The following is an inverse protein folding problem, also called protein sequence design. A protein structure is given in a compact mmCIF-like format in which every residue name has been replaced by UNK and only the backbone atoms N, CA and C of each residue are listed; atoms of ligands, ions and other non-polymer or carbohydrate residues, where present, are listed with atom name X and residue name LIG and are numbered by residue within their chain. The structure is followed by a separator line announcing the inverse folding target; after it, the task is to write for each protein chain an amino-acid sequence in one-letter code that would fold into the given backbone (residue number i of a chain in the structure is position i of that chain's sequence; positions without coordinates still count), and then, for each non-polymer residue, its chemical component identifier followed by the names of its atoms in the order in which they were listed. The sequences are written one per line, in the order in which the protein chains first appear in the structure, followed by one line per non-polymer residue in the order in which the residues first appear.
data_IF_676276435403
#
_entry.id   IF_676276435403
#
_cell.length_a   1.000
_cell.length_b   1.000
_cell.length_c   1.000
_cell.angle_alpha   90.00
_cell.angle_beta   90.00
_cell.angle_gamma   90.00
#
_symmetry.space_group_name_H-M   'P 1'
#
loop_
_entity.id
_entity.type
_entity.pdbx_description
1 polymer ?
#
# COMPACT_ATOMS: atom_id res chain seq x y z
N UNK A 1 -44.69 -13.61 8.81
CA UNK A 1 -44.81 -14.60 7.63
C UNK A 1 -43.77 -15.72 8.65
N UNK A 2 -43.75 -16.73 8.64
CA UNK A 2 -43.45 -18.02 9.13
C UNK A 2 -41.87 -18.25 9.14
N UNK A 3 -40.99 -17.62 8.11
CA UNK A 3 -39.61 -17.06 8.13
C UNK A 3 -39.44 -16.39 9.21
N UNK A 4 -39.96 -14.84 9.41
CA UNK A 4 -39.99 -13.86 10.47
C UNK A 4 -39.84 -14.40 11.96
N UNK A 5 -40.38 -15.71 12.12
CA UNK A 5 -40.68 -16.65 13.07
C UNK A 5 -38.87 -17.10 13.55
N UNK A 6 -39.32 -18.41 12.53
CA UNK A 6 -37.78 -18.55 12.39
C UNK A 6 -37.05 -17.98 12.57
N UNK A 7 -36.82 -16.94 12.45
CA UNK A 7 -35.87 -16.17 12.29
C UNK A 7 -35.54 -15.63 13.84
N UNK A 8 -36.34 -14.75 14.31
CA UNK A 8 -37.03 -14.64 15.66
C UNK A 8 -36.35 -15.56 16.65
N UNK A 9 -36.86 -17.10 16.15
CA UNK A 9 -36.47 -18.08 17.11
C UNK A 9 -34.94 -18.64 17.06
N UNK A 10 -33.89 -18.13 15.93
CA UNK A 10 -33.05 -18.61 15.23
C UNK A 10 -32.96 -20.01 15.48
N UNK A 11 -33.85 -20.28 14.41
CA UNK A 11 -34.03 -21.58 13.45
C UNK A 11 -32.42 -21.86 13.08
N UNK A 12 -32.13 -23.27 12.87
CA UNK A 12 -31.01 -23.64 11.80
C UNK A 12 -31.82 -24.17 10.43
N UNK A 13 -30.41 -23.62 9.57
CA UNK A 13 -30.76 -23.73 8.23
C UNK A 13 -31.10 -25.38 7.97
N UNK A 14 -30.36 -26.01 8.50
CA UNK A 14 -31.23 -27.25 8.32
C UNK A 14 -32.96 -27.37 9.08
N UNK A 15 -33.41 -26.96 10.01
CA UNK A 15 -34.34 -27.16 10.25
C UNK A 15 -35.27 -26.57 9.10
N UNK A 16 -34.86 -25.31 8.71
CA UNK A 16 -36.01 -24.36 7.56
C UNK A 16 -35.97 -25.25 6.56
N UNK A 17 -34.94 -25.99 5.95
CA UNK A 17 -34.76 -26.71 5.12
C UNK A 17 -35.94 -28.33 5.12
N UNK A 18 -35.92 -29.20 6.69
CA UNK A 18 -36.98 -29.99 6.91
C UNK A 18 -38.04 -29.29 6.81
N UNK A 19 -38.57 -28.02 7.12
CA UNK A 19 -40.06 -27.66 7.27
C UNK A 19 -40.41 -27.47 6.20
N UNK A 20 -39.79 -26.63 5.39
CA UNK A 20 -40.19 -26.63 3.49
C UNK A 20 -40.03 -28.06 2.50
N UNK A 21 -39.96 -28.85 3.22
CA UNK A 21 -39.76 -30.56 2.75
C UNK A 21 -38.63 -30.20 1.62
N UNK A 22 -37.63 -29.81 1.71
CA UNK A 22 -36.43 -29.84 1.17
C UNK A 22 -35.38 -30.70 1.22
N UNK A 23 -35.59 -31.16 2.15
CA UNK A 23 -34.75 -32.49 2.74
C UNK A 23 -34.63 -33.38 1.38
N UNK A 24 -33.15 -33.73 1.04
CA UNK A 24 -33.05 -34.81 0.52
C UNK A 24 -32.87 -34.28 -1.40
N UNK A 25 -33.03 -33.41 -1.53
CA UNK A 25 -32.94 -32.39 -2.79
C UNK A 25 -31.48 -32.15 -2.82
N UNK A 26 -30.81 -31.67 -4.38
CA UNK A 26 -29.87 -30.96 -4.66
C UNK A 26 -29.98 -30.80 -5.78
N UNK A 27 -29.19 -29.86 -6.07
CA UNK A 27 -28.70 -28.82 -7.74
C UNK A 27 -30.08 -28.88 -8.33
N UNK A 28 -29.97 -29.04 -9.37
CA UNK A 28 -31.63 -28.26 -9.85
C UNK A 28 -32.67 -28.83 -9.10
N UNK A 29 -33.10 -30.53 -8.87
CA UNK A 29 -33.93 -30.65 -7.90
C UNK A 29 -34.80 -29.63 -6.40
N UNK A 30 -33.50 -29.14 -5.95
CA UNK A 30 -33.49 -28.13 -5.05
C UNK A 30 -34.05 -27.00 -5.57
N UNK A 31 -33.47 -26.42 -6.52
CA UNK A 31 -33.93 -25.06 -7.16
C UNK A 31 -34.79 -24.35 -8.04
N UNK A 32 -35.61 -25.76 -8.65
CA UNK A 32 -36.69 -25.89 -8.88
C UNK A 32 -37.77 -26.23 -8.32
N UNK A 33 -37.55 -26.39 -6.63
CA UNK A 33 -38.14 -26.56 -5.72
C UNK A 33 -39.40 -25.50 -5.51
N UNK A 34 -40.50 -26.27 -5.45
CA UNK A 34 -41.46 -24.85 -5.50
C UNK A 34 -41.51 -23.83 -3.78
N UNK A 35 -40.89 -24.23 -2.88
CA UNK A 35 -40.92 -23.95 -1.60
C UNK A 35 -39.21 -23.25 -1.72
N UNK A 36 -38.32 -23.31 -2.34
CA UNK A 36 -36.96 -22.89 -2.49
C UNK A 36 -36.90 -21.73 -2.15
N UNK A 37 -37.49 -20.64 -3.07
CA UNK A 37 -37.63 -19.34 -2.84
C UNK A 37 -38.12 -19.20 -0.90
N UNK A 38 -38.36 -20.04 -0.36
CA UNK A 38 -38.58 -19.19 1.17
C UNK A 38 -37.06 -19.80 1.81
N UNK A 39 -36.48 -20.88 1.81
CA UNK A 39 -35.41 -21.11 1.78
C UNK A 39 -34.43 -19.92 1.53
N UNK A 40 -34.22 -19.35 0.16
CA UNK A 40 -33.31 -18.69 -0.21
C UNK A 40 -33.51 -17.36 0.63
N UNK A 41 -34.83 -16.74 0.84
CA UNK A 41 -34.74 -15.81 1.36
C UNK A 41 -34.38 -15.66 2.68
N UNK A 42 -34.91 -16.95 3.32
CA UNK A 42 -34.53 -17.22 4.75
C UNK A 42 -33.02 -17.47 4.76
N UNK A 43 -31.75 -18.22 4.12
CA UNK A 43 -30.43 -18.17 4.19
C UNK A 43 -29.84 -16.76 3.89
N UNK A 44 -30.40 -16.03 3.21
CA UNK A 44 -29.86 -14.57 3.26
C UNK A 44 -30.21 -13.75 4.19
N UNK A 45 -31.06 -14.30 4.67
CA UNK A 45 -31.54 -13.14 5.77
C UNK A 45 -30.62 -13.51 7.28
N UNK A 46 -30.00 -14.58 6.79
CA UNK A 46 -28.83 -14.90 7.96
C UNK A 46 -27.67 -14.48 7.84
N UNK A 47 -27.21 -14.25 6.67
CA UNK A 47 -25.67 -13.61 6.01
C UNK A 47 -25.28 -12.68 6.95
N UNK A 48 -25.85 -12.04 6.97
CA UNK A 48 -25.46 -10.15 8.38
C UNK A 48 -25.71 -10.71 9.82
N UNK A 49 -26.49 -11.29 9.88
CA UNK A 49 -26.03 -12.37 11.74
C UNK A 49 -25.10 -12.91 11.81
N UNK A 50 -24.80 -14.24 10.43
CA UNK A 50 -23.64 -14.76 10.97
C UNK A 50 -22.57 -14.22 10.91
N UNK A 51 -22.21 -12.99 10.14
CA UNK A 51 -21.46 -12.05 10.02
C UNK A 51 -20.95 -11.12 11.28
N UNK A 52 -22.31 -10.75 12.02
CA UNK A 52 -22.03 -10.07 13.40
C UNK A 52 -22.18 -11.01 14.01
N UNK A 53 -22.25 -12.54 14.06
CA UNK A 53 -21.60 -13.20 15.55
C UNK A 53 -20.30 -13.92 14.69
N UNK A 54 -19.36 -13.42 13.93
CA UNK A 54 -19.02 -13.88 13.33
C UNK A 54 -18.04 -15.49 13.40
N UNK A 55 -19.15 -16.27 12.57
CA UNK A 55 -19.18 -17.53 12.09
C UNK A 55 -17.91 -17.55 11.70
N UNK A 56 -17.22 -19.18 11.84
CA UNK A 56 -15.73 -19.59 11.35
C UNK A 56 -16.93 -20.18 9.56
N UNK A 57 -15.75 -19.82 8.84
CA UNK A 57 -16.39 -20.48 7.83
C UNK A 57 -16.68 -22.19 7.70
N UNK A 58 -16.10 -22.75 8.63
CA UNK A 58 -16.61 -24.03 8.93
C UNK A 58 -17.88 -24.52 9.92
N UNK A 59 -18.25 -23.55 10.31
CA UNK A 59 -20.08 -23.12 11.17
C UNK A 59 -20.42 -23.00 9.75
N UNK A 60 -20.46 -22.17 9.22
CA UNK A 60 -21.21 -21.97 8.08
C UNK A 60 -21.42 -23.05 6.82
N UNK A 61 -19.79 -23.82 6.62
CA UNK A 61 -20.01 -24.96 5.83
C UNK A 61 -21.04 -26.05 6.64
N UNK A 62 -21.30 -26.13 7.24
CA UNK A 62 -22.10 -26.97 8.54
C UNK A 62 -23.64 -26.50 8.34
N UNK A 63 -23.79 -25.25 8.69
CA UNK A 63 -25.22 -25.11 8.41
C UNK A 63 -25.69 -25.01 6.74
N UNK A 64 -24.97 -24.40 6.19
CA UNK A 64 -25.12 -24.54 4.75
C UNK A 64 -25.30 -26.42 4.28
N UNK A 65 -24.68 -27.40 4.98
CA UNK A 65 -24.95 -28.91 4.56
C UNK A 65 -23.47 -28.98 3.36
N UNK A 66 -22.84 -28.07 3.58
CA UNK A 66 -21.50 -28.07 2.47
C UNK A 66 -20.19 -29.19 2.75
N UNK A 67 -20.44 -30.07 3.79
CA UNK A 67 -19.22 -30.51 4.68
C UNK A 67 -19.10 -31.44 4.10
N UNK A 68 -17.69 -31.92 3.44
CA UNK A 68 -17.07 -32.66 3.00
C UNK A 68 -16.91 -32.50 0.98
N UNK A 69 -17.74 -31.76 0.94
CA UNK A 69 -17.53 -30.60 -0.52
C UNK A 69 -15.94 -30.33 -1.09
N UNK A 70 -15.98 -30.71 -2.03
CA UNK A 70 -14.51 -29.46 -2.51
C UNK A 70 -14.13 -29.61 -4.26
N UNK A 71 -13.92 -28.71 -4.37
CA UNK A 71 -13.38 -28.41 -5.97
C UNK A 71 -14.95 -28.09 -6.41
N UNK A 72 -14.96 -28.43 -7.91
CA UNK A 72 -16.20 -28.42 -8.39
C UNK A 72 -17.74 -29.00 -7.73
N UNK A 73 -17.68 -29.76 -7.23
CA UNK A 73 -18.77 -30.17 -6.20
C UNK A 73 -19.43 -29.33 -5.21
N UNK A 74 -18.18 -28.43 -4.61
CA UNK A 74 -18.37 -27.20 -3.51
C UNK A 74 -18.79 -26.32 -4.89
N UNK A 75 -18.38 -25.62 -5.86
CA UNK A 75 -18.64 -24.79 -6.31
C UNK A 75 -19.82 -24.58 -6.78
N UNK A 76 -20.11 -26.09 -7.69
CA UNK A 76 -21.50 -26.20 -8.25
C UNK A 76 -22.54 -26.54 -7.15
N UNK A 77 -22.54 -26.71 -5.82
CA UNK A 77 -23.95 -26.61 -4.91
C UNK A 77 -24.53 -25.77 -4.80
N UNK A 78 -25.64 -25.51 -5.10
CA UNK A 78 -26.62 -24.31 -4.65
C UNK A 78 -26.63 -23.53 -3.67
N UNK A 79 -25.89 -24.05 -2.62
CA UNK A 79 -25.69 -23.47 -1.48
C UNK A 79 -24.68 -22.66 -1.27
N UNK A 80 -23.53 -22.75 -2.45
CA UNK A 80 -22.26 -22.08 -2.33
C UNK A 80 -22.57 -20.54 -2.19
N UNK A 81 -23.21 -20.26 -3.13
CA UNK A 81 -23.50 -18.95 -2.85
C UNK A 81 -23.54 -17.97 -2.29
N UNK A 82 -24.04 -18.90 -1.08
CA UNK A 82 -24.15 -17.77 0.66
C UNK A 82 -23.35 -18.21 1.44
N UNK A 83 -22.48 -19.02 1.17
CA UNK A 83 -20.73 -19.33 1.68
C UNK A 83 -20.02 -18.10 0.81
N UNK A 84 -20.01 -18.10 -0.65
CA UNK A 84 -19.27 -17.19 -1.05
C UNK A 84 -19.32 -15.63 -0.56
N UNK A 85 -21.02 -15.39 -1.05
CA UNK A 85 -21.17 -14.07 -0.22
C UNK A 85 -20.97 -13.40 1.58
N UNK A 86 -21.13 -14.45 1.92
CA UNK A 86 -20.40 -14.55 3.47
C UNK A 86 -19.09 -14.38 3.74
N UNK A 87 -18.37 -15.13 2.76
CA UNK A 87 -17.17 -14.78 3.11
C UNK A 87 -16.30 -13.52 2.49
N UNK A 88 -17.02 -13.39 1.59
CA UNK A 88 -16.69 -11.91 0.60
C UNK A 88 -17.05 -10.72 1.84
N UNK A 89 -18.49 -10.41 2.34
CA UNK A 89 -18.49 -9.86 3.54
C UNK A 89 -17.65 -10.14 4.83
N UNK A 90 -17.26 -11.23 5.08
CA UNK A 90 -16.16 -11.39 6.57
C UNK A 90 -15.06 -11.40 6.11
N UNK A 91 -14.31 -11.18 4.94
CA UNK A 91 -13.36 -10.74 4.57
C UNK A 91 -13.01 -9.08 4.91
N UNK A 92 -14.33 -8.15 4.39
CA UNK A 92 -14.62 -6.91 4.72
C UNK A 92 -14.10 -6.93 6.42
N UNK A 93 -14.89 -7.35 6.89
CA UNK A 93 -14.72 -7.82 8.56
C UNK A 93 -13.42 -7.48 8.83
N UNK A 94 -13.00 -8.66 8.54
CA UNK A 94 -11.27 -9.36 8.88
C UNK A 94 -10.56 -7.85 9.06
N UNK A 95 -10.78 -7.07 7.43
CA UNK A 95 -9.77 -6.58 7.04
C UNK A 95 -9.99 -5.13 7.95
N UNK A 96 -11.23 -4.65 8.38
CA UNK A 96 -11.23 -3.11 8.85
C UNK A 96 -11.31 -3.74 10.37
N UNK A 97 -10.82 -5.02 11.01
CA UNK A 97 -10.08 -5.30 11.97
C UNK A 97 -8.88 -5.49 11.91
N UNK A 98 -8.24 -5.65 10.98
CA UNK A 98 -6.84 -5.54 10.94
C UNK A 98 -6.46 -6.97 11.51
N UNK A 99 -6.92 -7.82 11.00
CA UNK A 99 -6.36 -9.50 11.48
C UNK A 99 -5.38 -9.60 10.97
N UNK A 100 -4.62 -10.42 11.80
CA UNK A 100 -3.39 -11.41 11.50
C UNK A 100 -3.24 -11.91 9.74
N UNK A 101 -2.72 -11.64 9.03
CA UNK A 101 -2.72 -12.32 7.87
C UNK A 101 -2.49 -14.06 8.29
N UNK A 102 -1.80 -14.42 8.80
CA UNK A 102 -1.60 -15.78 9.00
C UNK A 102 -2.66 -16.72 9.88
N UNK A 103 -3.20 -15.74 10.78
CA UNK A 103 -5.14 -16.19 11.21
C UNK A 103 -6.11 -15.86 9.76
N UNK A 104 -5.90 -15.52 8.81
CA UNK A 104 -6.56 -15.45 7.66
C UNK A 104 -6.52 -16.69 7.24
N UNK A 105 -5.11 -17.06 7.01
CA UNK A 105 -4.55 -18.71 6.11
C UNK A 105 -5.39 -19.61 6.59
N UNK A 106 -5.60 -19.41 8.29
CA UNK A 106 -5.80 -20.84 9.41
C UNK A 106 -7.06 -20.93 9.16
N UNK A 107 -8.11 -19.54 9.00
CA UNK A 107 -9.73 -19.24 9.14
C UNK A 107 -9.93 -20.04 7.90
N UNK A 108 -9.33 -19.68 6.30
CA UNK A 108 -9.52 -20.06 5.20
C UNK A 108 -8.98 -21.79 4.79
N UNK A 109 -7.82 -22.47 5.69
CA UNK A 109 -7.89 -23.65 5.23
C UNK A 109 -6.62 -23.57 4.60
N UNK A 110 -6.50 -22.32 4.01
CA UNK A 110 -5.04 -22.29 3.19
C UNK A 110 -3.98 -22.16 3.76
N UNK A 111 -3.46 -22.38 4.95
CA UNK A 111 -2.25 -22.77 5.65
C UNK A 111 -1.66 -24.09 5.55
N UNK A 112 -2.56 -25.01 5.01
CA UNK A 112 -2.46 -26.80 4.78
C UNK A 112 -1.97 -26.92 3.00
N UNK A 113 -1.64 -25.60 3.11
CA UNK A 113 -1.48 -25.93 1.55
C UNK A 113 -0.01 -25.12 1.22
N UNK A 114 0.84 -25.80 0.98
CA UNK A 114 2.18 -25.29 0.37
C UNK A 114 1.91 -23.69 -0.44
N UNK A 115 2.63 -22.92 -0.20
CA UNK A 115 2.31 -21.18 -0.81
C UNK A 115 2.33 -21.51 -2.02
N UNK A 116 2.98 -22.01 -2.94
CA UNK A 116 2.72 -22.00 -4.26
C UNK A 116 1.53 -22.53 -4.94
N UNK A 117 0.86 -23.42 -4.04
CA UNK A 117 -0.42 -23.87 -4.15
C UNK A 117 -1.93 -23.25 -3.98
N UNK A 118 -1.73 -22.50 -3.21
CA UNK A 118 -2.68 -21.46 -2.42
C UNK A 118 -3.45 -20.71 -3.66
N UNK A 119 -3.26 -20.14 -4.71
CA UNK A 119 -3.40 -19.40 -5.46
C UNK A 119 -4.59 -20.21 -6.19
N UNK A 120 -4.78 -21.25 -6.25
CA UNK A 120 -4.90 -22.43 -6.92
C UNK A 120 -6.13 -22.60 -6.62
N UNK A 121 -6.40 -22.46 -4.99
CA UNK A 121 -7.35 -23.02 -3.81
C UNK A 121 -8.93 -22.34 -4.14
N UNK A 122 -9.95 -22.86 -4.29
CA UNK A 122 -11.69 -22.21 -4.13
C UNK A 122 -11.43 -20.87 -3.48
N UNK A 123 -10.84 -21.22 -1.98
CA UNK A 123 -10.76 -20.23 -1.31
C UNK A 123 -9.95 -18.60 -1.02
N UNK A 124 -8.59 -18.74 -2.02
CA UNK A 124 -7.89 -17.71 -2.19
C UNK A 124 -8.39 -16.36 -2.46
N UNK A 125 -9.31 -16.52 -3.30
CA UNK A 125 -10.24 -15.23 -3.78
C UNK A 125 -10.41 -14.27 -2.35
N UNK A 126 -10.85 -15.13 -1.30
CA UNK A 126 -11.43 -14.44 -0.09
C UNK A 126 -9.98 -13.88 0.54
N UNK A 127 -9.07 -14.80 0.52
CA UNK A 127 -7.61 -13.97 1.16
C UNK A 127 -7.70 -12.69 0.05
N UNK A 128 -7.39 -12.52 -1.12
CA UNK A 128 -7.32 -11.61 -1.92
C UNK A 128 -8.43 -10.62 -1.43
N UNK A 129 -9.83 -10.59 -1.13
CA UNK A 129 -10.61 -9.70 -0.97
C UNK A 129 -10.05 -9.13 0.38
N UNK A 130 -9.60 -9.97 1.19
CA UNK A 130 -9.84 -9.49 2.71
C UNK A 130 -8.12 -8.24 2.75
N UNK A 131 -7.08 -9.29 1.38
CA UNK A 131 -5.92 -8.40 1.58
C UNK A 131 -6.07 -7.31 1.06
N UNK A 132 -6.85 -6.83 -0.45
CA UNK A 132 -7.62 -5.23 -0.56
C UNK A 132 -8.45 -4.74 0.22
N UNK A 133 -9.32 -5.02 1.03
CA UNK A 133 -9.51 -4.26 2.22
C UNK A 133 -8.53 -3.84 3.09
N UNK A 134 -7.59 -4.96 3.36
CA UNK A 134 -6.38 -4.46 3.99
C UNK A 134 -5.74 -3.07 3.74
N UNK A 135 -5.05 -3.49 2.71
CA UNK A 135 -4.66 -2.23 1.78
C UNK A 135 -5.56 -0.86 1.81
N UNK A 136 -6.60 -0.94 1.53
CA UNK A 136 -7.36 -0.17 1.39
C UNK A 136 -7.30 0.64 2.86
N UNK A 137 -7.45 0.37 4.37
CA UNK A 137 -7.67 0.70 5.59
C UNK A 137 -6.00 1.06 5.91
N UNK A 138 -5.43 0.21 5.80
CA UNK A 138 -3.89 0.61 5.58
C UNK A 138 -3.51 2.20 5.20
N UNK A 139 -4.22 2.35 3.95
CA UNK A 139 -3.71 3.59 3.25
C UNK A 139 -4.84 4.68 3.36
N UNK A 140 -5.67 4.47 3.79
CA UNK A 140 -6.77 5.62 4.54
C UNK A 140 -6.16 6.20 5.92
N UNK A 141 -5.43 5.05 6.97
CA UNK A 141 -4.49 5.40 8.14
C UNK A 141 -3.38 5.85 7.95
N UNK A 142 -2.60 6.13 6.47
CA UNK A 142 -1.62 6.36 6.88
C UNK A 142 -0.92 5.24 7.28
N UNK A 143 -0.77 4.40 6.76
CA UNK A 143 0.32 3.54 7.92
C UNK A 143 1.47 3.48 7.07
N UNK A 144 3.06 3.49 7.98
CA UNK A 144 3.97 3.44 7.37
C UNK A 144 4.28 1.83 6.18
N UNK A 145 4.91 2.38 5.18
CA UNK A 145 5.63 0.96 4.28
C UNK A 145 6.47 0.09 5.46
N UNK A 146 7.30 0.29 6.27
CA UNK A 146 8.20 -0.59 7.03
C UNK A 146 7.23 -1.29 7.93
N UNK A 147 5.68 -0.59 8.62
CA UNK A 147 5.02 -1.58 9.77
C UNK A 147 3.90 -2.47 8.63
N UNK A 148 3.77 -2.03 7.47
CA UNK A 148 2.70 -2.66 6.65
C UNK A 148 4.02 -4.34 5.71
N UNK A 149 5.46 -3.69 6.00
CA UNK A 149 6.09 -4.98 5.56
C UNK A 149 6.17 -6.25 6.85
N UNK A 150 6.04 -5.36 7.71
CA UNK A 150 5.99 -6.03 8.92
C UNK A 150 4.81 -7.20 9.17
N UNK A 151 4.30 -6.48 9.19
CA UNK A 151 2.15 -6.97 8.79
C UNK A 151 1.99 -8.27 7.71
N UNK A 152 3.26 -8.16 6.71
CA UNK A 152 3.03 -9.04 5.75
C UNK A 152 4.25 -10.12 5.70
N UNK A 153 4.62 -10.02 6.97
CA UNK A 153 6.12 -11.05 7.03
C UNK A 153 7.15 -11.15 6.74
N UNK A 154 7.29 -9.68 5.88
CA UNK A 154 8.49 -9.38 4.92
C UNK A 154 9.51 -8.87 5.43
N UNK A 155 9.39 -7.78 6.67
CA UNK A 155 10.66 -7.38 7.30
C UNK A 155 11.51 -8.20 7.86
N UNK A 156 11.91 -9.16 7.80
CA UNK A 156 13.06 -10.62 8.16
C UNK A 156 13.42 -11.06 6.76
N UNK A 157 12.70 -10.94 5.36
CA UNK A 157 13.09 -11.60 4.15
C UNK A 157 14.32 -10.37 3.36
N UNK A 158 15.06 -11.24 2.76
CA UNK A 158 16.01 -10.47 1.61
C UNK A 158 16.13 -11.40 0.36
N UNK A 159 17.03 -10.51 -0.75
CA UNK A 159 17.04 -11.25 -1.98
C UNK A 159 15.61 -11.95 -2.30
N UNK A 160 15.87 -13.43 -2.88
CA UNK A 160 15.80 -14.14 -3.55
C UNK A 160 14.46 -14.41 -2.92
N UNK A 161 14.43 -14.77 -1.14
CA UNK A 161 13.21 -14.92 -0.23
C UNK A 161 12.09 -14.27 -0.30
N UNK A 162 12.52 -12.84 -0.38
CA UNK A 162 11.55 -12.06 -0.44
C UNK A 162 10.81 -11.67 -1.87
N UNK A 163 11.89 -12.11 -2.72
CA UNK A 163 11.15 -11.51 -4.04
C UNK A 163 9.82 -12.51 -4.13
N UNK A 164 10.03 -13.96 -3.64
CA UNK A 164 9.34 -15.38 -4.31
C UNK A 164 8.13 -14.87 -3.45
N UNK A 165 8.00 -14.24 -2.06
CA UNK A 165 7.26 -14.90 -0.96
C UNK A 165 5.91 -14.51 -1.82
N UNK A 166 4.94 -14.99 -1.05
CA UNK A 166 3.50 -14.43 -2.13
C UNK A 166 2.51 -13.37 -1.47
N UNK A 167 3.41 -12.89 -0.24
CA UNK A 167 2.92 -11.49 0.03
C UNK A 167 3.93 -10.24 -0.34
N UNK A 168 4.63 -10.64 -0.83
CA UNK A 168 5.50 -9.42 -2.00
C UNK A 168 4.80 -8.82 -2.69
N UNK A 169 3.73 -9.51 -3.11
CA UNK A 169 2.95 -8.74 -4.38
C UNK A 169 2.05 -7.56 -4.23
N UNK A 170 1.77 -7.74 -2.65
CA UNK A 170 0.68 -6.95 -2.18
C UNK A 170 1.60 -6.07 -1.87
N UNK A 171 2.49 -5.84 -0.73
CA UNK A 171 3.81 -5.10 -0.60
C UNK A 171 4.12 -4.18 -1.19
N UNK A 172 4.55 -4.59 -2.81
CA UNK A 172 4.89 -3.99 -3.93
C UNK A 172 3.59 -2.69 -4.43
N UNK A 173 2.89 -4.01 -4.12
CA UNK A 173 1.57 -2.59 -4.78
C UNK A 173 1.37 -1.66 -3.85
N UNK A 174 0.74 -1.72 -2.38
CA UNK A 174 1.06 -1.12 -1.63
C UNK A 174 1.84 0.10 -1.28
N UNK A 175 3.30 -0.06 -1.23
CA UNK A 175 4.36 0.96 -1.43
C UNK A 175 4.13 1.77 -3.29
N UNK A 176 3.91 0.84 -4.31
CA UNK A 176 3.71 1.85 -5.77
C UNK A 176 2.71 2.41 -5.33
N UNK A 177 1.35 2.11 -4.37
CA UNK A 177 -0.25 3.42 -4.37
C UNK A 177 0.32 4.57 -3.60
N UNK A 178 1.35 3.87 -2.69
CA UNK A 178 1.56 5.29 -1.81
C UNK A 178 2.75 6.22 -2.56
N UNK A 179 3.92 5.88 -3.83
CA UNK A 179 4.58 6.16 -4.67
C UNK A 179 3.86 7.90 -4.98
N UNK A 180 2.51 6.99 -5.71
CA UNK A 180 1.85 7.87 -6.56
C UNK A 180 0.87 8.68 -6.07
N UNK A 181 0.20 8.61 -4.34
CA UNK A 181 -0.28 9.25 -3.75
C UNK A 181 0.24 10.31 -3.81
N UNK A 182 1.67 10.17 -2.92
CA UNK A 182 3.28 10.99 -2.67
C UNK A 182 3.43 11.61 -3.55
N UNK A 183 3.60 11.41 -5.10
CA UNK A 183 3.95 12.76 -6.20
C UNK A 183 2.55 13.15 -6.38
N UNK A 184 1.24 12.68 -6.33
CA UNK A 184 0.12 13.22 -6.33
C UNK A 184 0.06 14.76 -5.56
N UNK A 185 0.44 14.34 -4.26
CA UNK A 185 0.53 15.40 -3.26
C UNK A 185 2.11 16.36 -3.24
N UNK A 186 2.79 16.30 -3.82
CA UNK A 186 4.07 16.74 -4.15
C UNK A 186 4.95 16.79 -3.16
N UNK A 187 4.65 15.14 -2.31
CA UNK A 187 5.69 15.11 -0.93
C UNK A 187 7.11 14.91 -0.91
N UNK A 188 7.76 15.24 -0.86
CA UNK A 188 9.16 15.43 -0.42
C UNK A 188 10.03 13.92 -1.26
N UNK A 189 11.09 14.22 -1.62
CA UNK A 189 12.09 13.20 -1.62
C UNK A 189 12.63 12.30 -0.42
N UNK A 190 13.09 13.65 0.54
CA UNK A 190 12.99 13.47 2.29
C UNK A 190 12.09 12.88 2.25
N UNK A 191 10.73 12.67 2.15
CA UNK A 191 9.55 12.45 2.99
C UNK A 191 9.41 11.16 2.48
N UNK A 192 9.79 10.91 1.56
CA UNK A 192 9.85 9.83 0.59
C UNK A 192 10.25 8.68 0.82
N UNK A 193 11.77 8.81 1.41
CA UNK A 193 13.24 8.41 2.23
C UNK A 193 12.58 8.15 3.35
N UNK A 194 12.55 9.11 4.39
CA UNK A 194 11.52 8.89 5.23
C UNK A 194 10.42 7.97 5.41
N UNK A 195 9.16 7.86 4.59
CA UNK A 195 8.46 7.04 4.72
C UNK A 195 8.76 5.69 4.34
N UNK A 196 9.54 5.31 3.66
CA UNK A 196 10.31 4.00 2.74
C UNK A 196 11.01 3.68 3.69
N UNK A 197 11.38 4.01 4.99
CA UNK A 197 12.49 3.76 6.27
C UNK A 197 13.70 3.95 5.41
N UNK A 198 14.52 4.38 4.89
CA UNK A 198 15.43 4.39 4.16
C UNK A 198 16.41 6.04 5.08
N UNK A 199 15.73 6.44 5.74
CA UNK A 199 16.62 7.62 7.03
C UNK A 199 17.74 6.48 7.44
N UNK A 200 18.96 6.67 7.05
CA UNK A 200 20.11 6.18 8.26
C UNK A 200 20.11 6.98 9.06
N UNK A 201 20.97 7.23 10.31
CA UNK A 201 21.89 8.32 10.86
C UNK A 201 22.48 9.13 9.90
N UNK A 202 22.84 10.36 10.63
CA UNK A 202 23.35 11.19 9.37
C UNK A 202 22.69 11.71 8.24
N UNK A 203 21.56 11.45 8.41
CA UNK A 203 20.80 11.91 7.40
C UNK A 203 21.31 11.23 5.60
N UNK A 204 22.08 9.66 5.87
CA UNK A 204 22.45 9.28 4.77
C UNK A 204 21.42 8.56 4.36
N UNK A 205 21.50 7.75 2.91
CA UNK A 205 20.41 7.12 2.67
C UNK A 205 20.74 5.12 2.98
N UNK A 206 20.09 4.24 3.63
CA UNK A 206 20.45 2.92 4.17
C UNK A 206 20.23 2.31 2.56
N UNK A 207 21.17 2.09 1.88
CA UNK A 207 20.87 1.39 0.65
C UNK A 207 21.00 -0.09 0.80
N UNK A 208 21.07 -0.64 2.14
CA UNK A 208 21.25 -2.18 2.30
C UNK A 208 19.46 -2.44 2.43
N UNK A 209 18.81 -1.18 2.70
CA UNK A 209 17.12 -1.62 2.69
C UNK A 209 16.24 -2.28 1.55
N UNK A 210 15.57 -3.57 1.45
CA UNK A 210 14.89 -3.79 0.80
C UNK A 210 14.20 -2.91 -0.03
N UNK A 211 13.69 -1.51 0.72
CA UNK A 211 12.68 -0.46 0.06
C UNK A 211 13.65 0.59 -0.88
N UNK A 212 15.53 0.48 -1.19
CA UNK A 212 15.97 0.91 -1.99
C UNK A 212 15.30 1.38 -3.43
N UNK A 213 15.41 0.05 -3.68
CA UNK A 213 14.64 -0.22 -5.21
C UNK A 213 13.57 0.33 -5.51
N UNK A 214 12.51 1.07 -4.57
CA UNK A 214 11.49 1.64 -4.96
C UNK A 214 11.54 3.69 -5.16
N UNK A 215 12.95 3.45 -4.24
CA UNK A 215 13.55 5.15 -4.58
C UNK A 215 13.85 5.08 -5.58
N UNK A 216 15.12 4.35 -5.83
CA UNK A 216 15.58 4.01 -7.60
C UNK A 216 15.16 4.19 -8.55
N UNK A 217 13.77 3.14 -8.86
CA UNK A 217 13.11 3.80 -9.28
C UNK A 217 12.17 4.77 -9.91
N UNK A 218 11.76 5.28 -9.01
CA UNK A 218 10.97 6.64 -8.76
C UNK A 218 12.08 7.76 -9.40
N UNK A 219 13.84 7.63 -8.90
CA UNK A 219 15.13 8.21 -9.59
C UNK A 219 14.49 8.31 -11.04
N UNK A 220 14.28 6.99 -11.50
CA UNK A 220 14.66 6.45 -12.93
C UNK A 220 13.36 7.29 -13.95
N UNK A 221 12.10 7.46 -13.14
CA UNK A 221 10.97 7.75 -13.67
C UNK A 221 11.09 8.96 -14.97
N UNK A 222 9.98 8.81 -15.62
CA UNK A 222 10.53 10.04 -16.83
C UNK A 222 9.76 11.38 -16.15
N UNK A 223 8.94 11.28 -15.49
CA UNK A 223 8.51 12.81 -14.37
C UNK A 223 9.45 12.91 -13.83
N UNK A 224 10.25 12.51 -12.77
CA UNK A 224 11.49 12.43 -12.40
C UNK A 224 12.63 13.27 -13.00
N UNK A 225 12.92 12.63 -14.25
CA UNK A 225 14.05 13.10 -15.05
C UNK A 225 13.34 14.29 -15.72
N UNK A 226 12.36 14.62 -15.92
CA UNK A 226 11.79 15.36 -16.63
C UNK A 226 12.00 17.02 -15.83
N UNK A 227 11.47 16.98 -14.46
CA UNK A 227 11.85 18.08 -13.22
C UNK A 227 13.21 17.94 -12.97
N UNK A 228 14.29 17.11 -13.08
CA UNK A 228 15.50 17.74 -12.78
C UNK A 228 16.09 17.82 -14.01
N UNK A 229 15.74 17.82 -15.53
CA UNK A 229 15.85 18.89 -16.59
C UNK A 229 15.40 19.67 -16.40
N UNK A 230 14.61 20.29 -15.92
CA UNK A 230 13.72 21.90 -15.93
C UNK A 230 14.71 22.66 -15.26
N UNK A 231 15.06 22.16 -13.93
CA UNK A 231 15.85 22.89 -12.65
C UNK A 231 16.90 22.93 -13.31
N UNK A 232 18.03 22.03 -13.97
CA UNK A 232 19.08 22.16 -14.60
C UNK A 232 19.10 23.33 -15.72
N UNK A 233 18.29 23.16 -16.83
CA UNK A 233 17.72 24.29 -18.13
C UNK A 233 17.85 25.84 -17.02
N UNK A 234 16.73 25.72 -16.12
CA UNK A 234 17.09 27.13 -15.42
C UNK A 234 18.54 27.95 -14.58
N UNK A 235 18.77 26.37 -14.14
CA UNK A 235 20.00 26.96 -13.52
C UNK A 235 21.14 27.26 -14.38
N UNK A 236 20.93 26.59 -15.68
CA UNK A 236 22.36 27.05 -16.52
C UNK A 236 21.80 28.68 -17.37
N UNK A 237 20.37 28.78 -17.26
CA UNK A 237 20.41 29.83 -17.89
C UNK A 237 20.69 31.13 -17.06
N UNK A 238 20.36 31.10 -16.03
CA UNK A 238 20.87 31.75 -14.66
C UNK A 238 22.71 32.27 -14.48
N UNK A 239 23.22 31.01 -14.03
CA UNK A 239 24.50 31.17 -14.56
C UNK A 239 25.47 31.59 -15.36
N UNK A 240 24.35 31.59 -17.04
CA UNK A 240 24.67 32.44 -17.97
C UNK A 240 24.46 33.76 -17.96
N UNK A 241 23.49 34.32 -17.77
CA UNK A 241 23.10 35.82 -17.51
C UNK A 241 24.37 36.21 -16.86
N UNK A 242 24.75 35.65 -15.32
CA UNK A 242 25.68 36.19 -14.64
C UNK A 242 27.28 36.33 -15.56
N UNK A 243 27.49 35.45 -15.94
CA UNK A 243 28.36 35.30 -16.72
C UNK A 243 28.95 36.10 -17.50
N UNK A 244 27.78 36.42 -18.39
CA UNK A 244 27.39 37.55 -19.74
C UNK A 244 27.22 39.10 -18.94
N UNK A 245 27.81 39.01 -17.56
CA UNK A 245 27.83 40.11 -16.69
C UNK A 245 26.64 41.21 -16.28
N UNK A 246 24.97 40.43 -15.97
CA UNK A 246 24.16 40.52 -15.57
C UNK A 246 24.42 41.02 -14.09
N UNK A 247 23.83 41.71 -13.11
CA UNK A 247 24.13 41.92 -11.90
C UNK A 247 23.16 41.54 -11.09
N UNK A 248 23.58 40.92 -9.75
CA UNK A 248 22.55 39.93 -9.07
C UNK A 248 20.79 40.71 -8.84
N UNK A 249 20.35 41.93 -8.60
CA UNK A 249 19.54 42.60 -9.27
C UNK A 249 18.41 42.12 -10.34
N UNK A 250 19.83 41.78 -11.69
CA UNK A 250 18.89 40.91 -12.96
C UNK A 250 18.55 39.77 -12.74
N UNK A 251 18.89 38.73 -12.03
CA UNK A 251 18.86 37.59 -12.03
C UNK A 251 17.79 37.27 -11.17
N UNK A 252 17.19 36.21 -12.42
CA UNK A 252 15.19 35.82 -11.43
C UNK A 252 16.10 34.57 -10.16
N UNK A 253 15.33 35.00 -9.36
CA UNK A 253 15.14 34.37 -7.97
C UNK A 253 14.58 33.13 -8.11
N UNK A 254 14.67 31.86 -8.59
CA UNK A 254 13.98 30.94 -8.57
C UNK A 254 13.55 30.15 -7.63
N UNK A 255 14.17 30.24 -6.53
CA UNK A 255 13.55 30.14 -4.83
C UNK A 255 12.76 31.11 -4.72
N UNK A 256 11.28 30.83 -5.09
CA UNK A 256 10.45 31.82 -4.55
C UNK A 256 10.61 31.97 -2.97
N UNK A 257 9.81 32.92 -2.54
CA UNK A 257 9.97 33.13 -1.07
C UNK A 257 9.83 31.91 0.12
N UNK A 258 8.61 31.18 -1.01
CA UNK A 258 7.39 30.12 -0.62
C UNK A 258 8.12 29.11 -0.92
N UNK A 259 9.60 29.00 -1.50
CA UNK A 259 10.06 27.18 -2.11
C UNK A 259 9.63 26.16 -1.00
N UNK A 260 9.21 25.32 -1.05
CA UNK A 260 9.49 24.00 0.35
C UNK A 260 10.34 23.59 0.38
N UNK A 261 10.63 23.32 1.67
CA UNK A 261 12.08 22.15 1.89
C UNK A 261 12.39 21.07 1.25
N UNK A 262 11.61 20.79 0.76
CA UNK A 262 11.69 19.73 -0.46
C UNK A 262 12.59 20.46 -2.15
N UNK A 263 12.10 21.70 -2.20
CA UNK A 263 12.53 21.94 -3.53
C UNK A 263 13.66 22.24 -3.33
N UNK A 264 13.96 23.08 -2.21
CA UNK A 264 15.11 23.06 -1.61
C UNK A 264 16.23 22.10 -1.79
N UNK A 265 15.61 20.91 -0.92
CA UNK A 265 16.98 19.47 -0.65
C UNK A 265 16.71 19.14 -2.19
N UNK A 266 15.84 18.87 -3.01
CA UNK A 266 16.36 18.67 -4.69
C UNK A 266 17.20 19.31 -5.44
N UNK A 267 16.67 20.56 -5.15
CA UNK A 267 17.68 21.36 -5.60
C UNK A 267 19.50 21.62 -5.27
N UNK A 268 19.43 21.34 -4.15
CA UNK A 268 20.55 21.19 -3.44
C UNK A 268 21.21 19.61 -4.07
N UNK A 269 20.93 18.52 -3.84
CA UNK A 269 20.91 17.73 -4.45
C UNK A 269 21.61 17.85 -6.23
N UNK A 270 20.73 18.26 -6.71
CA UNK A 270 21.12 18.51 -8.17
C UNK A 270 22.07 19.30 -8.45
N UNK A 271 22.33 20.51 -7.63
CA UNK A 271 23.55 21.61 -7.72
C UNK A 271 24.41 20.57 -6.96
N UNK A 272 24.73 19.84 -6.33
CA UNK A 272 25.47 18.89 -5.80
C UNK A 272 26.48 18.00 -7.02
N UNK A 273 25.24 17.28 -7.55
CA UNK A 273 25.29 16.54 -8.79
C UNK A 273 26.30 17.23 -10.01
N UNK A 274 25.54 18.62 -10.33
CA UNK A 274 26.31 19.12 -11.46
C UNK A 274 27.67 20.38 -11.22
N UNK A 275 27.83 19.86 -9.77
CA UNK A 275 29.02 20.99 -9.21
C UNK A 275 28.62 22.19 -9.65
N UNK A 276 27.16 23.05 -9.11
CA UNK A 276 26.86 23.92 -9.12
C UNK A 276 28.31 25.06 -8.45
N UNK A 277 28.22 26.85 -9.18
CA UNK A 277 29.61 27.35 -8.40
C UNK A 277 28.17 27.71 -7.14
N UNK A 278 29.73 28.08 -6.00
CA UNK A 278 29.16 28.27 -4.71
C UNK A 278 27.97 29.92 -4.42
N UNK A 279 28.42 30.62 -5.24
CA UNK A 279 27.60 31.83 -5.36
C UNK A 279 26.36 31.35 -6.21
N UNK A 280 25.84 30.63 -6.97
CA UNK A 280 24.73 30.24 -7.61
C UNK A 280 23.85 29.94 -6.17
N UNK A 281 24.21 28.67 -6.11
CA UNK A 281 23.65 27.93 -4.48
C UNK A 281 23.48 28.93 -3.36
N UNK A 282 24.09 29.87 -3.19
CA UNK A 282 23.98 30.76 -2.04
C UNK A 282 22.83 31.74 -2.31
N UNK A 283 22.89 32.35 -3.87
CA UNK A 283 22.19 33.21 -4.46
C UNK A 283 20.51 32.43 -4.46
N UNK A 284 20.78 31.22 -5.06
CA UNK A 284 19.16 30.66 -4.75
C UNK A 284 18.74 29.66 -3.17
N UNK A 285 19.75 29.82 -2.44
CA UNK A 285 18.92 30.15 -1.40
C UNK A 285 18.58 31.12 -0.42
N UNK A 286 18.90 32.02 -0.92
CA UNK A 286 19.18 33.52 -0.09
C UNK A 286 19.52 33.83 0.61
N UNK A 287 20.72 32.98 0.95
CA UNK A 287 22.05 33.29 1.47
C UNK A 287 23.29 33.98 1.27
N UNK A 288 22.97 34.67 -0.44
CA UNK A 288 23.62 35.77 -0.61
C UNK A 288 24.28 37.15 -0.20
N UNK A 289 25.14 37.73 0.16
CA UNK A 289 25.16 39.15 1.03
C UNK A 289 25.42 38.71 2.38
N UNK A 290 25.35 37.69 3.04
CA UNK A 290 25.86 37.21 4.55
C UNK A 290 26.78 36.55 4.69
N UNK A 291 27.14 37.86 6.03
CA UNK A 291 28.20 37.29 7.16
C UNK A 291 28.01 36.19 7.33
N UNK A 292 29.49 35.85 7.92
CA UNK A 292 29.61 34.03 8.34
C UNK A 292 28.33 33.89 9.57
N UNK A 293 28.06 34.77 10.28
CA UNK A 293 27.11 34.77 11.79
C UNK A 293 25.96 34.89 11.10
N UNK A 294 25.51 35.89 10.06
CA UNK A 294 24.11 35.41 9.38
C UNK A 294 24.14 34.53 8.56
N UNK A 295 25.03 33.93 8.17
CA UNK A 295 25.23 32.83 7.39
C UNK A 295 24.56 31.67 8.18
N UNK A 296 25.12 31.42 9.24
CA UNK A 296 25.35 30.34 10.07
C UNK A 296 23.49 30.20 11.19
N UNK A 297 23.14 31.24 11.26
CA UNK A 297 21.97 31.64 11.48
C UNK A 297 20.32 31.37 10.68
N UNK A 298 20.89 31.13 9.40
CA UNK A 298 19.80 31.80 8.62
C UNK A 298 19.30 30.07 7.88
N UNK A 299 17.60 30.19 8.15
CA UNK A 299 17.01 28.50 7.97
C UNK A 299 17.72 28.22 7.00
N UNK A 300 18.09 28.62 5.53
CA UNK A 300 18.56 27.87 4.51
C UNK A 300 20.09 26.92 4.58
N UNK A 301 20.55 27.61 5.28
CA UNK A 301 22.04 27.40 5.46
C UNK A 301 22.13 25.59 5.79
N UNK A 302 21.45 24.52 6.24
CA UNK A 302 21.29 23.63 6.44
C UNK A 302 21.87 22.59 4.62
N UNK A 303 21.21 23.43 4.35
CA UNK A 303 21.09 22.78 2.22
C UNK A 303 22.53 23.69 1.92
N UNK A 304 22.94 25.02 2.04
CA UNK A 304 24.15 25.04 1.67
C UNK A 304 24.77 24.07 2.44
N UNK A 305 25.23 23.68 3.82
CA UNK A 305 26.28 22.92 4.47
C UNK A 305 25.88 21.25 3.67
N UNK A 306 24.74 20.92 3.22
CA UNK A 306 23.92 19.89 2.50
C UNK A 306 25.09 19.58 1.36
N UNK A 307 25.20 20.63 0.76
CA UNK A 307 25.78 20.84 -0.67
C UNK A 307 26.98 20.92 -0.69
N UNK A 308 28.12 21.51 0.23
CA UNK A 308 29.49 21.54 0.16
C UNK A 308 30.49 19.44 0.66
N UNK A 309 29.18 19.50 1.62
CA UNK A 309 29.47 17.83 2.11
C UNK A 309 29.23 16.58 1.15
N UNK A 310 28.16 16.87 0.17
CA UNK A 310 28.34 16.29 -1.32
C UNK A 310 29.45 16.62 -2.27
N UNK A 311 29.58 18.15 -2.47
CA UNK A 311 31.03 18.36 -3.32
C UNK A 311 32.33 17.83 -2.42
N UNK A 312 32.93 17.77 -1.89
CA UNK A 312 33.56 17.66 -1.01
C UNK A 312 33.73 16.12 -0.52
N UNK A 313 32.84 14.99 -0.99
CA UNK A 313 33.15 13.58 -0.69
C UNK A 313 32.87 13.13 -2.34
N UNK A 314 32.62 13.81 -3.47
CA UNK A 314 32.45 13.81 -4.45
C UNK A 314 34.31 14.36 -4.92
N UNK A 315 34.96 15.00 -4.55
CA UNK A 315 36.52 14.95 -4.84
C UNK A 315 37.16 14.29 -4.15
N UNK A 316 36.84 13.81 -2.78
CA UNK A 316 37.43 12.78 -2.02
C UNK A 316 37.30 11.37 -2.88
N UNK A 317 37.23 11.27 -3.66
CA UNK A 317 36.53 9.89 -4.64
C UNK A 317 37.48 9.50 -5.65
N UNK A 318 38.00 10.82 -6.29
CA UNK A 318 38.88 10.70 -7.84
C UNK A 318 39.96 11.03 -7.26
#
# INVERSE_FOLDING_TARGET
SRLRIWFNNKKSVSFVRKELRLDGLDGDALTQAKNFQFYDDYVTSQLPVWAKRELTPDEVVSELGLHGLSGAALTSNPNFKYYDEFLVQQALVWAKKDVDVDAILVRLGLNTLPAAARPEAVNYKYYEEFVAGLMRSWMEKGVPVIEVMAKFKLDKLTGAALLSHPNYKYYKNYVKNNLKAWAADLKSLEYVVDKLGLKAPRGKVHKGHPNIVFLEKLRDSDTYKAYENYVNLIDDYIIRLKTKGAKDTELPRMTRDDASELELYHKTLIWAAKERPEWYVKFSLGLDGMDETALKGAANYKHYKSYLGAVNAAKDTV
#
